data_IF_665041563346
#
_entry.id   IF_665041563346
#
_cell.length_a   1.000
_cell.length_b   1.000
_cell.length_c   1.000
_cell.angle_alpha   90.00
_cell.angle_beta   90.00
_cell.angle_gamma   90.00
#
_symmetry.space_group_name_H-M   'P 1'
#
loop_
_entity.id
_entity.type
_entity.pdbx_description
1 polymer ?
#
# COMPACT_ATOMS: atom_id res chain seq x y z
N UNK A 1 -19.11 5.36 11.45
CA UNK A 1 -18.17 4.41 11.31
C UNK A 1 -16.85 4.55 11.52
N UNK A 2 -15.99 4.05 12.65
CA UNK A 2 -14.54 4.51 13.13
C UNK A 2 -13.91 2.91 12.80
N UNK A 3 -12.76 3.00 11.92
CA UNK A 3 -12.39 1.79 11.45
C UNK A 3 -11.02 2.08 12.27
N UNK A 4 -10.54 0.07 13.27
CA UNK A 4 -9.46 0.37 13.77
C UNK A 4 -8.51 -0.78 13.37
N UNK A 5 -7.68 0.19 13.47
CA UNK A 5 -6.36 -1.04 12.41
C UNK A 5 -6.27 -1.80 14.06
N UNK A 6 -5.89 -2.82 13.52
CA UNK A 6 -4.82 -4.40 14.39
C UNK A 6 -4.02 -4.05 14.49
N UNK A 7 -2.95 -4.01 15.61
CA UNK A 7 -1.62 -4.37 15.61
C UNK A 7 -0.95 -4.94 14.46
N UNK A 8 -1.45 -6.38 14.03
CA UNK A 8 -0.88 -7.17 12.68
C UNK A 8 -0.76 -6.04 11.40
N UNK A 9 -2.12 -5.18 11.45
CA UNK A 9 -1.78 -4.39 10.30
C UNK A 9 -1.23 -3.15 10.14
N UNK A 10 -1.38 -2.30 11.19
CA UNK A 10 -0.58 -1.88 11.45
C UNK A 10 1.57 -1.87 10.88
N UNK A 11 1.52 -2.86 11.64
CA UNK A 11 2.85 -3.80 11.84
C UNK A 11 3.30 -4.02 10.12
N UNK A 12 2.13 -4.73 8.96
CA UNK A 12 2.61 -4.58 8.00
C UNK A 12 2.28 -3.58 7.56
N UNK A 13 1.30 -2.58 7.62
CA UNK A 13 1.50 -1.41 6.64
C UNK A 13 3.20 -1.06 6.78
N UNK A 14 3.55 -0.46 7.96
CA UNK A 14 4.75 -0.25 8.47
C UNK A 14 6.05 -0.97 8.01
N UNK A 15 5.83 -2.25 7.11
CA UNK A 15 7.36 -3.28 7.48
C UNK A 15 6.99 -3.15 5.69
N UNK A 16 8.51 -4.00 5.35
CA UNK A 16 8.47 -4.60 3.93
C UNK A 16 8.02 -4.01 2.76
N UNK A 17 7.37 -4.78 1.88
CA UNK A 17 6.63 -4.47 0.43
C UNK A 17 5.95 -2.69 1.02
N UNK A 18 4.63 -2.73 2.31
CA UNK A 18 4.09 -1.85 2.11
C UNK A 18 4.72 -0.35 1.92
N UNK A 19 5.99 -0.74 3.00
CA UNK A 19 7.02 0.79 3.18
C UNK A 19 7.22 1.22 1.88
N UNK A 20 7.90 0.27 1.01
CA UNK A 20 8.83 0.81 -0.41
C UNK A 20 8.52 0.59 -1.49
N UNK A 21 7.05 -0.62 -1.55
CA UNK A 21 6.24 -0.19 -2.74
C UNK A 21 5.88 0.71 -3.60
N UNK A 22 6.14 1.99 -3.19
CA UNK A 22 5.81 3.06 -3.65
C UNK A 22 7.12 3.69 -4.31
N UNK A 23 8.01 3.40 -4.32
CA UNK A 23 9.67 3.29 -4.79
C UNK A 23 9.30 2.55 -6.27
N UNK A 24 9.30 2.79 -7.48
CA UNK A 24 9.58 2.34 -8.80
C UNK A 24 10.66 2.00 -8.77
N UNK A 25 11.89 2.03 -8.27
CA UNK A 25 12.82 1.37 -8.57
C UNK A 25 13.26 0.02 -7.54
N UNK A 26 12.60 0.25 -6.59
CA UNK A 26 12.56 -0.71 -5.65
C UNK A 26 11.59 -1.77 -6.22
N UNK A 27 10.60 -1.56 -6.73
CA UNK A 27 9.05 -2.49 -7.34
C UNK A 27 9.53 -3.11 -8.65
N UNK A 28 10.58 -2.44 -8.97
CA UNK A 28 10.92 -3.16 -10.43
C UNK A 28 12.54 -4.41 -9.97
N UNK A 29 13.00 -4.04 -9.62
CA UNK A 29 14.43 -4.61 -8.78
C UNK A 29 13.84 -5.96 -8.52
N UNK A 30 12.79 -5.85 -7.15
CA UNK A 30 12.19 -7.05 -6.82
C UNK A 30 10.80 -7.97 -7.20
N UNK A 31 10.34 -7.48 -8.61
CA UNK A 31 9.75 -8.06 -9.34
C UNK A 31 8.52 -7.59 -8.87
N UNK A 32 7.72 -6.81 -8.06
CA UNK A 32 7.16 -7.14 -7.31
C UNK A 32 6.20 -5.16 -8.18
N UNK A 33 4.61 -5.59 -8.06
CA UNK A 33 3.71 -4.11 -8.54
C UNK A 33 4.24 -2.68 -7.55
N UNK A 34 4.44 -1.98 -8.42
CA UNK A 34 4.46 -0.91 -8.44
C UNK A 34 3.50 -0.14 -7.62
N UNK A 35 3.10 0.60 -6.58
CA UNK A 35 1.88 0.81 -5.53
C UNK A 35 1.92 2.32 -5.68
N UNK A 36 0.58 2.90 -6.54
CA UNK A 36 0.16 4.15 -7.18
C UNK A 36 -1.37 4.37 -6.56
N UNK A 37 -1.93 5.41 -6.18
CA UNK A 37 -3.37 5.68 -6.17
C UNK A 37 -3.72 5.77 -7.32
N UNK A 38 -3.31 5.51 -8.41
CA UNK A 38 -4.03 5.68 -10.05
C UNK A 38 -3.01 4.98 -10.65
N UNK A 39 -3.48 3.46 -10.27
CA UNK A 39 -2.61 2.51 -11.29
C UNK A 39 -3.26 2.62 -12.86
N UNK A 40 -2.35 2.91 -13.97
CA UNK A 40 -2.48 2.89 -15.07
C UNK A 40 -1.99 1.72 -15.95
N UNK A 41 -1.33 0.57 -15.60
CA UNK A 41 -1.46 -0.61 -16.30
C UNK A 41 -1.16 -1.88 -15.55
N UNK A 42 -0.85 -3.15 -15.74
CA UNK A 42 -0.97 -4.08 -15.45
C UNK A 42 0.00 -4.71 -14.03
N UNK A 43 1.02 -3.68 -14.44
CA UNK A 43 2.61 -3.38 -12.73
C UNK A 43 1.76 -2.78 -12.16
N UNK A 44 0.88 -2.04 -12.39
CA UNK A 44 0.76 -1.06 -11.47
C UNK A 44 -0.22 -1.68 -10.54
N UNK A 45 -0.75 -0.87 -9.07
CA UNK A 45 -2.08 -1.03 -8.07
C UNK A 45 -2.09 -0.44 -7.00
N UNK A 46 -3.44 -0.08 -6.24
CA UNK A 46 -3.64 0.94 -5.36
C UNK A 46 -4.27 -0.21 -4.53
N UNK A 47 -3.92 -1.60 -3.95
CA UNK A 47 -3.93 -2.44 -3.08
C UNK A 47 -3.09 -3.07 -2.47
N UNK A 48 -3.15 -3.18 -1.52
CA UNK A 48 -2.43 -3.53 -0.10
C UNK A 48 -3.43 -4.90 0.69
N UNK A 49 -3.15 -5.97 0.57
CA UNK A 49 -3.22 -6.93 1.41
C UNK A 49 -2.43 -7.00 2.70
N UNK A 50 -2.86 -7.43 3.68
CA UNK A 50 -2.62 -7.79 4.91
C UNK A 50 -1.84 -9.38 5.19
N UNK A 51 -1.35 -9.62 6.34
CA UNK A 51 -0.78 -11.12 6.18
C UNK A 51 -2.29 -11.66 6.99
N UNK A 52 -2.99 -10.76 7.52
CA UNK A 52 -4.44 -11.28 7.65
C UNK A 52 -5.90 -11.88 7.34
N UNK A 53 -5.70 -11.61 5.59
CA UNK A 53 -6.17 -11.17 4.33
C UNK A 53 -6.90 -9.73 4.15
N UNK A 54 -7.20 -9.02 5.34
CA UNK A 54 -7.84 -7.85 5.21
C UNK A 54 -6.79 -6.57 3.75
N UNK A 55 -7.85 -6.38 3.09
CA UNK A 55 -7.25 -5.75 1.91
C UNK A 55 -7.87 -3.84 2.59
N UNK A 56 -6.93 -3.43 2.08
CA UNK A 56 -6.66 -2.03 1.95
C UNK A 56 -6.30 -1.21 0.98
N UNK A 57 -7.31 0.32 0.11
CA UNK A 57 -7.02 0.80 -0.94
C UNK A 57 -6.24 1.92 -0.54
N UNK A 58 -5.22 2.09 -1.35
CA UNK A 58 -3.86 3.31 -1.27
C UNK A 58 -4.86 4.20 -2.24
N UNK A 59 -4.92 5.39 -1.09
CA UNK A 59 -5.82 6.48 -1.45
C UNK A 59 -4.56 7.99 -2.22
N UNK A 60 -3.50 7.82 -1.83
CA UNK A 60 -2.97 9.03 -2.04
C UNK A 60 -1.14 8.36 -2.19
N UNK A 61 -0.45 8.56 -2.89
CA UNK A 61 1.03 8.09 -2.40
C UNK A 61 1.85 9.46 -2.43
N UNK A 62 3.24 9.53 -1.52
CA UNK A 62 3.80 10.49 -1.93
C UNK A 62 5.44 9.65 -2.10
N UNK A 63 6.37 9.97 -2.95
CA UNK A 63 7.86 9.83 -2.76
C UNK A 63 8.20 10.61 -3.56
N UNK A 64 9.58 10.89 -2.75
CA UNK A 64 10.11 11.96 -2.83
C UNK A 64 11.81 11.56 -2.58
N UNK A 65 12.48 11.28 -3.66
CA UNK A 65 14.14 10.88 -4.08
C UNK A 65 14.85 11.79 -3.25
N UNK A 66 14.44 13.12 -3.15
CA UNK A 66 15.59 13.92 -2.53
C UNK A 66 15.99 13.30 -1.18
N UNK A 67 14.88 13.60 -0.14
CA UNK A 67 14.47 13.10 1.27
C UNK A 67 14.34 11.43 1.72
N UNK A 68 14.87 10.78 0.04
CA UNK A 68 14.29 9.45 0.63
C UNK A 68 12.56 9.11 1.13
N UNK A 69 12.09 9.92 1.27
CA UNK A 69 10.39 9.82 1.98
C UNK A 69 9.55 8.94 1.41
N UNK A 70 9.10 7.97 1.39
CA UNK A 70 8.33 7.27 0.10
C UNK A 70 7.21 7.20 1.73
N UNK A 71 6.17 7.12 1.00
CA UNK A 71 4.66 7.07 1.53
C UNK A 71 3.43 6.79 1.15
N UNK A 72 2.57 6.49 1.96
CA UNK A 72 1.24 5.96 1.21
C UNK A 72 -0.23 6.52 2.02
N UNK A 73 -0.84 6.67 1.98
CA UNK A 73 -2.12 6.34 2.73
C UNK A 73 -3.23 5.70 2.39
N UNK A 74 -3.78 4.52 3.06
CA UNK A 74 -4.95 3.62 3.20
C UNK A 74 -6.02 4.05 3.60
N UNK A 75 -6.83 3.58 3.08
CA UNK A 75 -8.22 3.28 3.45
C UNK A 75 -8.81 2.00 3.83
N UNK A 76 -9.39 1.46 4.86
CA UNK A 76 -9.66 -0.54 4.67
C UNK A 76 -10.86 -0.41 3.75
N UNK A 77 -10.36 -1.56 3.06
CA UNK A 77 -11.99 -2.10 1.95
C UNK A 77 -12.98 -2.96 2.96
N UNK A 78 -13.99 -2.50 3.42
CA UNK A 78 -14.84 -2.96 4.15
C UNK A 78 -15.77 -3.89 3.21
N UNK A 79 -16.04 -5.43 2.94
CA UNK A 79 -17.22 -5.69 2.22
C UNK A 79 -18.10 -5.61 2.77
N UNK A 80 -19.11 -4.74 1.93
CA UNK A 80 -20.54 -4.63 2.03
C UNK A 80 -20.89 -6.30 2.66
N UNK A 81 -21.56 -6.45 3.82
CA UNK A 81 -22.23 -7.41 4.36
C UNK A 81 -24.02 -7.20 3.68
N UNK A 82 -24.14 -7.47 2.59
CA UNK A 82 -25.73 -7.51 2.38
C UNK A 82 -26.19 -8.78 3.20
#
# INVERSE_FOLDING_TARGET
MVFNYTDNQLNNLNQDFAVYSVNKEFSERNKKKFVTDTPNNKNETNTITTSDGQEFRVVATKSDPVSGFDGLAVAPIVPILV
#
